data_IF_178861740113
#
_entry.id   IF_178861740113
#
_cell.length_a   1.000
_cell.length_b   1.000
_cell.length_c   1.000
_cell.angle_alpha   90.00
_cell.angle_beta   90.00
_cell.angle_gamma   90.00
#
_symmetry.space_group_name_H-M   'P 1'
#
loop_
_entity.id
_entity.type
_entity.pdbx_description
1 polymer ?
#
# COMPACT_ATOMS: atom_id res chain seq x y z
N UNK A 1 44.32 -13.73 27.43
CA UNK A 1 42.61 -13.01 27.60
C UNK A 1 41.67 -13.97 27.56
N UNK A 2 41.12 -14.68 27.57
CA UNK A 2 39.86 -15.87 26.32
C UNK A 2 38.70 -14.36 26.81
N UNK A 3 38.20 -13.81 25.48
CA UNK A 3 37.08 -13.38 25.24
C UNK A 3 35.87 -14.51 25.24
N UNK A 4 35.29 -15.04 26.13
CA UNK A 4 34.30 -16.19 26.52
C UNK A 4 33.24 -15.49 25.22
N UNK A 5 33.05 -15.86 23.65
CA UNK A 5 31.64 -15.13 23.80
C UNK A 5 30.52 -15.91 24.02
N UNK A 6 29.86 -14.94 24.99
CA UNK A 6 28.58 -15.52 25.25
C UNK A 6 27.92 -16.10 24.14
N UNK A 7 27.44 -16.98 24.11
CA UNK A 7 26.89 -18.04 23.21
C UNK A 7 25.11 -17.60 24.00
N UNK A 8 25.05 -16.20 22.82
CA UNK A 8 23.27 -16.41 22.69
C UNK A 8 22.23 -17.70 22.73
N UNK A 9 22.14 -17.89 23.77
CA UNK A 9 21.20 -19.85 24.07
C UNK A 9 19.83 -18.91 23.17
N UNK A 10 19.67 -19.75 22.05
CA UNK A 10 18.23 -19.13 21.59
C UNK A 10 16.94 -19.64 22.15
N UNK A 11 16.17 -19.02 22.43
CA UNK A 11 14.91 -19.17 23.05
C UNK A 11 14.82 -20.02 24.37
N UNK A 12 15.23 -19.74 25.84
CA UNK A 12 15.06 -19.95 26.68
C UNK A 12 13.69 -18.93 27.53
N UNK A 13 12.84 -19.36 27.87
CA UNK A 13 11.39 -18.94 28.06
C UNK A 13 11.39 -19.53 29.87
N UNK A 14 11.38 -18.62 30.72
CA UNK A 14 10.95 -17.12 30.55
C UNK A 14 12.40 -16.68 29.67
N UNK A 15 12.54 -15.00 29.38
CA UNK A 15 13.62 -14.44 28.50
C UNK A 15 14.40 -13.91 29.86
N UNK A 16 15.80 -13.84 29.58
CA UNK A 16 16.82 -14.30 30.75
C UNK A 16 16.60 -12.17 31.10
N UNK A 17 15.98 -11.53 30.65
CA UNK A 17 16.25 -10.03 30.67
C UNK A 17 15.66 -9.62 29.52
N UNK A 18 15.30 -8.02 29.68
CA UNK A 18 14.66 -7.10 28.55
C UNK A 18 15.84 -6.28 27.72
N UNK A 19 16.45 -5.96 27.08
CA UNK A 19 17.44 -5.16 26.52
C UNK A 19 16.64 -4.17 25.19
N UNK A 20 17.59 -3.10 24.88
CA UNK A 20 16.77 -2.00 23.94
C UNK A 20 18.36 -2.01 23.16
N UNK A 21 19.18 -2.88 22.97
CA UNK A 21 20.45 -3.28 22.27
C UNK A 21 19.86 -4.08 20.57
N UNK A 22 19.15 -4.28 20.91
CA UNK A 22 18.85 -4.70 19.58
C UNK A 22 18.16 -4.21 18.64
N UNK A 23 17.42 -2.97 19.37
CA UNK A 23 16.73 -1.72 18.67
C UNK A 23 18.16 -0.84 17.84
N UNK A 24 18.84 -0.77 18.79
CA UNK A 24 20.25 0.09 18.04
C UNK A 24 20.95 -0.48 17.04
N UNK A 25 20.90 -2.10 16.86
CA UNK A 25 21.97 -2.53 16.27
C UNK A 25 21.15 -3.12 15.05
N UNK A 26 19.70 -2.75 14.89
CA UNK A 26 18.81 -3.02 13.91
C UNK A 26 18.98 -1.78 13.12
N UNK A 27 18.70 -0.66 14.02
CA UNK A 27 18.87 1.02 13.45
C UNK A 27 20.38 1.03 12.18
N UNK A 28 21.69 0.58 12.90
CA UNK A 28 22.36 0.28 12.69
C UNK A 28 22.88 -0.41 11.60
N UNK A 29 21.89 -1.12 11.06
CA UNK A 29 22.31 -2.11 9.88
C UNK A 29 21.80 -1.67 8.72
N UNK A 30 22.83 -1.34 7.65
CA UNK A 30 22.97 -0.76 6.55
C UNK A 30 21.20 -1.99 5.31
N UNK A 31 21.81 -3.02 5.64
CA UNK A 31 20.35 -3.85 4.95
C UNK A 31 18.93 -3.40 5.66
N UNK A 32 18.90 -3.09 6.49
CA UNK A 32 17.74 -2.76 7.31
C UNK A 32 17.12 -1.18 7.06
N UNK A 33 18.28 -0.39 7.06
CA UNK A 33 18.15 0.83 6.01
C UNK A 33 17.48 0.98 4.95
N UNK A 34 18.42 0.61 3.98
CA UNK A 34 18.04 0.17 2.29
C UNK A 34 17.04 -0.49 2.33
N UNK A 35 16.61 -1.34 2.67
CA UNK A 35 15.40 -1.81 2.41
C UNK A 35 14.09 -0.78 3.08
N UNK A 36 14.37 -0.53 4.24
CA UNK A 36 13.12 0.51 4.92
C UNK A 36 12.93 1.70 3.44
N UNK A 37 14.24 2.52 3.68
CA UNK A 37 13.91 3.60 2.16
C UNK A 37 12.99 2.69 1.07
N UNK A 38 14.06 1.81 0.59
CA UNK A 38 13.48 1.27 -0.75
C UNK A 38 11.54 0.94 -0.36
N UNK A 39 10.85 0.45 1.03
CA UNK A 39 9.90 0.30 0.56
C UNK A 39 8.94 1.56 1.13
N UNK A 40 9.23 2.69 1.77
CA UNK A 40 9.05 3.98 1.58
C UNK A 40 8.94 4.50 0.62
N UNK A 41 9.57 4.31 -0.47
CA UNK A 41 9.71 5.08 -1.88
C UNK A 41 9.10 3.93 -2.95
N UNK A 42 8.93 2.88 -2.78
CA UNK A 42 8.30 2.51 -3.66
C UNK A 42 6.62 2.17 -3.14
N UNK A 43 6.14 2.32 -1.81
CA UNK A 43 4.75 2.70 -1.69
C UNK A 43 4.50 3.81 -1.70
N UNK A 44 5.01 5.04 -1.55
CA UNK A 44 5.11 6.46 -2.18
C UNK A 44 4.67 6.82 -3.66
N UNK A 45 5.24 5.77 -4.58
CA UNK A 45 5.76 5.80 -5.82
C UNK A 45 4.01 5.05 -6.26
N UNK A 46 3.87 3.74 -6.02
CA UNK A 46 2.60 3.39 -6.48
C UNK A 46 1.90 3.75 -5.70
N UNK A 47 1.35 4.40 -4.65
CA UNK A 47 0.07 5.23 -4.21
C UNK A 47 -0.05 6.72 -4.92
N UNK A 48 0.91 7.09 -5.10
CA UNK A 48 1.01 7.97 -6.23
C UNK A 48 0.60 8.09 -7.67
N UNK A 49 0.99 6.74 -8.05
CA UNK A 49 0.20 6.18 -9.40
C UNK A 49 -1.24 5.87 -9.17
N UNK A 50 -1.56 5.22 -7.77
CA UNK A 50 -2.77 4.25 -7.22
C UNK A 50 -4.06 5.49 -7.01
N UNK A 51 -3.64 6.61 -6.81
CA UNK A 51 -4.31 8.35 -7.02
C UNK A 51 -4.91 8.40 -7.92
N UNK A 52 -3.72 8.69 -8.80
CA UNK A 52 -4.52 9.41 -9.88
C UNK A 52 -5.06 8.63 -10.82
N UNK A 53 -4.62 7.37 -10.88
CA UNK A 53 -5.43 6.25 -11.79
C UNK A 53 -6.80 6.03 -11.19
N UNK A 54 -6.66 5.14 -10.20
CA UNK A 54 -7.52 4.48 -8.94
C UNK A 54 -8.83 5.91 -8.87
N UNK A 55 -8.31 6.99 -9.08
CA UNK A 55 -9.66 8.39 -8.67
C UNK A 55 -9.99 8.26 -10.15
N UNK A 56 -9.17 8.66 -11.16
CA UNK A 56 -9.76 9.13 -12.94
C UNK A 56 -10.80 7.62 -13.37
N UNK A 57 -10.33 6.87 -12.96
CA UNK A 57 -11.48 5.63 -13.10
C UNK A 57 -12.50 5.25 -12.34
N UNK A 58 -12.62 5.57 -10.62
CA UNK A 58 -13.64 5.57 -10.19
C UNK A 58 -14.42 6.88 -10.66
N UNK A 59 -14.16 8.32 -11.05
CA UNK A 59 -14.74 9.26 -11.84
C UNK A 59 -15.59 9.27 -13.12
N UNK A 60 -14.63 8.10 -13.60
CA UNK A 60 -15.26 8.08 -15.00
C UNK A 60 -16.60 6.89 -15.17
N UNK A 61 -16.45 5.93 -14.26
CA UNK A 61 -17.28 4.92 -14.24
C UNK A 61 -18.28 5.80 -13.49
N UNK A 62 -18.50 6.52 -12.69
CA UNK A 62 -19.37 7.09 -11.91
C UNK A 62 -20.66 8.26 -12.74
N UNK A 63 -21.54 7.73 -12.05
CA UNK A 63 -22.92 8.66 -13.41
C UNK A 63 -22.86 7.60 -14.42
N UNK A 64 -22.34 6.73 -15.01
CA UNK A 64 -22.23 6.60 -16.39
C UNK A 64 -22.58 5.22 -16.91
N UNK A 65 -23.65 4.80 -17.56
CA UNK A 65 -24.34 3.49 -17.72
C UNK A 65 -24.08 3.35 -19.14
N UNK A 66 -23.09 2.61 -19.60
CA UNK A 66 -22.34 2.31 -21.04
C UNK A 66 -22.30 0.82 -21.57
N UNK A 67 -22.63 0.07 -22.47
CA UNK A 67 -21.58 -0.92 -22.46
C UNK A 67 -20.64 -1.37 -22.54
N UNK A 68 -20.76 -2.82 -21.28
CA UNK A 68 -18.89 -3.21 -20.99
C UNK A 68 -18.81 -2.09 -19.27
N UNK A 69 -19.50 -0.99 -18.92
CA UNK A 69 -19.23 -0.41 -17.69
C UNK A 69 -19.15 -1.74 -16.16
N UNK A 70 -19.67 -2.82 -16.26
CA UNK A 70 -19.56 -3.85 -15.53
C UNK A 70 -18.06 -4.37 -16.01
N UNK A 71 -17.53 -4.76 -17.14
CA UNK A 71 -16.29 -5.10 -17.18
C UNK A 71 -15.10 -4.80 -16.90
N UNK A 72 -15.33 -3.37 -16.96
CA UNK A 72 -14.28 -2.79 -16.71
C UNK A 72 -14.30 -2.68 -15.17
N UNK A 73 -14.95 -2.20 -14.21
CA UNK A 73 -15.17 -2.17 -12.91
C UNK A 73 -14.42 -3.87 -12.25
N UNK A 74 -15.09 -4.48 -13.04
CA UNK A 74 -14.22 -6.17 -12.82
C UNK A 74 -13.22 -6.41 -13.40
N UNK A 75 -12.70 -5.61 -14.20
CA UNK A 75 -11.47 -5.88 -14.63
C UNK A 75 -10.61 -4.63 -13.76
N UNK A 76 -10.53 -3.56 -12.56
CA UNK A 76 -10.02 -3.19 -12.07
C UNK A 76 -9.69 -3.58 -10.55
N UNK A 77 -11.14 -4.36 -10.36
CA UNK A 77 -10.69 -5.00 -8.75
C UNK A 77 -9.94 -6.79 -9.42
N UNK A 78 -9.93 -7.30 -10.17
CA UNK A 78 -9.14 -8.17 -10.50
C UNK A 78 -8.11 -8.33 -9.67
N UNK A 79 -6.78 -7.80 -9.70
CA UNK A 79 -5.99 -7.50 -9.40
C UNK A 79 -5.37 -8.18 -7.85
N UNK A 80 -6.23 -7.60 -7.19
CA UNK A 80 -7.05 -7.79 -5.66
C UNK A 80 -7.59 -8.98 -5.49
N UNK A 81 -8.43 -9.45 -6.36
CA UNK A 81 -9.46 -11.22 -5.73
C UNK A 81 -8.70 -11.88 -6.56
N UNK A 82 -7.66 -11.51 -7.13
CA UNK A 82 -6.48 -13.09 -7.52
C UNK A 82 -5.28 -13.08 -6.50
N UNK A 83 -4.99 -14.89 -6.57
CA UNK A 83 -4.02 -14.75 -4.97
C UNK A 83 -3.20 -14.28 -5.37
N UNK A 84 -1.80 -13.56 -4.74
CA UNK A 84 -0.94 -13.02 -4.70
C UNK A 84 0.02 -13.51 -5.35
N UNK A 85 0.26 -14.52 -5.42
CA UNK A 85 1.79 -15.70 -6.05
C UNK A 85 1.04 -15.93 -7.33
N UNK A 86 -0.26 -15.66 -7.74
CA UNK A 86 -0.59 -15.78 -8.87
C UNK A 86 -0.21 -14.26 -10.21
N UNK A 87 -0.85 -13.64 -9.37
CA UNK A 87 -0.79 -12.26 -9.80
C UNK A 87 1.14 -11.74 -9.68
N UNK A 88 1.83 -11.69 -9.13
CA UNK A 88 3.07 -12.06 -8.97
C UNK A 88 3.90 -12.78 -9.86
N UNK A 89 3.57 -14.04 -10.16
CA UNK A 89 4.01 -14.60 -11.12
C UNK A 89 3.94 -14.12 -12.65
N UNK A 90 2.38 -13.68 -12.57
CA UNK A 90 1.75 -12.90 -13.77
C UNK A 90 2.74 -11.49 -14.72
N UNK A 91 2.86 -11.02 -13.38
CA UNK A 91 3.40 -9.48 -13.47
C UNK A 91 5.00 -9.64 -13.65
N UNK A 92 6.27 -11.00 -13.50
CA UNK A 92 7.20 -11.25 -13.46
C UNK A 92 7.25 -11.56 -15.20
N UNK A 93 6.44 -12.62 -15.30
CA UNK A 93 6.25 -13.37 -17.06
C UNK A 93 6.24 -11.82 -17.96
N UNK A 94 5.10 -11.11 -17.34
CA UNK A 94 4.96 -9.68 -18.52
C UNK A 94 6.18 -8.85 -18.44
N UNK A 95 6.59 -8.96 -17.51
CA UNK A 95 7.84 -7.84 -17.09
C UNK A 95 9.06 -8.61 -17.87
N UNK A 96 9.80 -9.76 -17.62
CA UNK A 96 10.51 -10.44 -18.47
C UNK A 96 10.06 -10.76 -19.53
N UNK A 97 9.37 -10.26 -20.55
CA UNK A 97 9.45 -10.95 -21.62
C UNK A 97 8.48 -9.82 -22.34
N UNK A 98 8.16 -8.65 -22.01
CA UNK A 98 8.21 -7.15 -22.60
C UNK A 98 8.65 -6.08 -22.56
N UNK A 99 9.41 -6.01 -21.17
CA UNK A 99 10.46 -4.83 -20.87
C UNK A 99 11.39 -5.44 -20.14
N UNK A 100 12.23 -6.42 -20.22
CA UNK A 100 13.23 -6.58 -20.58
C UNK A 100 14.23 -7.07 -19.09
N UNK A 101 13.04 -7.46 -18.41
CA UNK A 101 13.73 -7.91 -16.84
C UNK A 101 12.49 -6.95 -15.76
N UNK A 102 13.43 -7.57 -14.49
CA UNK A 102 13.03 -6.65 -13.53
C UNK A 102 13.84 -5.30 -12.81
N UNK A 103 12.84 -4.69 -12.40
CA UNK A 103 13.76 -3.39 -12.29
C UNK A 103 12.69 -2.75 -11.04
N UNK A 104 13.78 -1.56 -10.27
CA UNK A 104 12.35 -0.73 -9.56
C UNK A 104 11.54 -0.20 -9.92
N UNK A 105 11.59 0.01 -11.51
CA UNK A 105 9.81 0.84 -12.25
C UNK A 105 9.13 -0.54 -12.23
N UNK A 106 9.46 -1.40 -12.46
CA UNK A 106 8.53 -2.58 -12.70
C UNK A 106 7.61 -3.10 -11.24
N UNK A 107 8.84 -2.95 -10.30
CA UNK A 107 8.74 -3.54 -9.01
C UNK A 107 7.03 -2.21 -8.49
N UNK A 108 7.83 -0.82 -8.88
CA UNK A 108 6.36 0.57 -8.44
C UNK A 108 5.58 0.24 -9.12
N UNK A 109 5.44 -0.13 -10.61
CA UNK A 109 4.22 -0.88 -11.08
C UNK A 109 3.56 -1.89 -10.38
N UNK A 110 3.82 -2.84 -10.16
CA UNK A 110 3.34 -4.55 -9.56
C UNK A 110 2.55 -3.74 -8.14
N UNK A 111 3.12 -3.06 -7.57
CA UNK A 111 2.95 -2.54 -6.44
C UNK A 111 1.80 -1.80 -6.35
N UNK A 112 1.70 -0.75 -7.62
CA UNK A 112 0.76 -0.08 -8.23
C UNK A 112 -0.79 -0.43 -8.98
N UNK A 113 -0.92 -1.77 -9.28
CA UNK A 113 -2.08 -2.53 -9.64
C UNK A 113 -2.68 -2.73 -8.56
N UNK A 114 -2.73 -3.79 -6.99
CA UNK A 114 -3.09 -3.39 -6.54
C UNK A 114 -3.43 -2.02 -5.78
N UNK A 115 -3.23 -1.12 -5.32
CA UNK A 115 -3.18 0.28 -5.03
C UNK A 115 -4.23 1.05 -5.64
N UNK A 116 -4.34 0.81 -7.01
CA UNK A 116 -5.16 1.56 -7.85
C UNK A 116 -6.62 0.37 -7.17
N UNK A 117 -7.04 -0.11 -7.03
CA UNK A 117 -8.37 -0.98 -6.28
C UNK A 117 -8.42 -0.46 -5.56
N UNK A 118 -7.79 -0.29 -4.31
CA UNK A 118 -7.99 0.35 -2.96
C UNK A 118 -8.53 1.96 -3.26
N UNK A 119 -7.58 2.58 -4.30
CA UNK A 119 -8.33 3.96 -4.39
C UNK A 119 -9.43 4.00 -5.22
N UNK A 120 -9.52 3.31 -5.98
CA UNK A 120 -10.84 2.78 -6.88
C UNK A 120 -12.31 2.42 -6.08
N UNK A 121 -12.27 1.69 -4.81
CA UNK A 121 -13.13 1.31 -4.12
C UNK A 121 -13.42 2.22 -3.02
N UNK A 122 -12.67 2.95 -2.42
CA UNK A 122 -12.40 4.20 -1.30
C UNK A 122 -13.67 5.23 -2.31
N UNK A 123 -13.01 5.74 -3.48
CA UNK A 123 -13.42 6.59 -3.74
C UNK A 123 -14.33 6.38 -5.03
N UNK A 124 -14.75 5.03 -5.33
CA UNK A 124 -16.32 5.01 -6.13
C UNK A 124 -17.36 4.47 -4.98
N UNK A 125 -16.75 4.22 -3.38
CA UNK A 125 -17.90 3.91 -2.33
C UNK A 125 -18.46 5.23 -2.11
N UNK A 126 -17.48 6.43 -1.41
CA UNK A 126 -17.95 7.90 -2.08
C UNK A 126 -18.88 8.85 -2.75
N UNK A 127 -18.34 8.71 -3.95
CA UNK A 127 -19.06 9.31 -5.17
C UNK A 127 -20.74 8.52 -4.93
N UNK A 128 -20.63 7.14 -4.78
CA UNK A 128 -21.94 6.82 -4.19
C UNK A 128 -22.94 6.86 -3.30
N UNK A 129 -22.47 7.54 -2.33
CA UNK A 129 -22.90 8.04 -0.85
C UNK A 129 -22.88 9.52 -1.49
N UNK A 130 -22.40 10.77 -2.74
CA UNK A 130 -22.61 11.74 -2.42
C UNK A 130 -23.93 11.92 -3.27
N UNK A 131 -24.58 10.91 -4.08
CA UNK A 131 -25.58 10.89 -4.70
C UNK A 131 -25.19 12.06 -6.13
N UNK A 132 -26.58 12.00 -7.19
CA UNK A 132 -26.09 12.73 -8.13
C UNK A 132 -27.19 14.57 -7.50
N UNK A 133 -28.09 14.13 -6.44
CA UNK A 133 -28.66 15.33 -6.43
C UNK A 133 -28.39 16.57 -5.81
N UNK A 134 -27.12 16.23 -5.48
CA UNK A 134 -25.82 17.23 -5.07
C UNK A 134 -25.20 17.93 -5.86
N UNK A 135 -25.03 17.43 -7.38
CA UNK A 135 -24.25 17.70 -8.45
C UNK A 135 -25.58 18.22 -9.44
N UNK A 136 -26.61 17.61 -9.41
CA UNK A 136 -28.00 18.27 -10.22
C UNK A 136 -28.27 19.84 -9.94
N UNK A 137 -28.55 19.92 -7.92
CA UNK A 137 -28.57 21.00 -7.50
C UNK A 137 -27.94 22.54 -8.04
N UNK A 138 -26.46 21.65 -7.78
CA UNK A 138 -25.29 22.80 -8.34
C UNK A 138 -25.44 23.31 -10.06
N UNK A 139 -25.60 22.48 -10.70
CA UNK A 139 -26.47 22.84 -11.97
C UNK A 139 -27.10 24.02 -12.38
N UNK A 140 -28.67 22.90 -11.57
CA UNK A 140 -29.70 24.02 -11.27
C UNK A 140 -29.30 25.04 -11.27
N UNK A 141 -28.48 25.89 -10.45
CA UNK A 141 -27.90 27.23 -9.84
C UNK A 141 -27.09 27.71 -10.45
N UNK A 142 -26.97 27.35 -11.85
CA UNK A 142 -26.28 27.64 -13.30
C UNK A 142 -24.35 27.32 -12.91
N UNK A 143 -24.08 26.53 -12.18
CA UNK A 143 -22.72 25.82 -12.28
C UNK A 143 -22.10 25.21 -13.29
N UNK A 144 -20.99 25.43 -13.90
CA UNK A 144 -20.61 24.74 -14.45
C UNK A 144 -20.14 23.38 -14.29
N UNK A 145 -20.10 22.46 -14.90
CA UNK A 145 -19.66 20.73 -14.78
C UNK A 145 -18.09 21.22 -14.15
N UNK A 146 -16.83 21.62 -14.23
CA UNK A 146 -15.47 22.22 -14.16
C UNK A 146 -15.89 23.27 -13.09
N UNK A 147 -17.04 24.05 -12.19
CA UNK A 147 -17.23 24.46 -11.02
C UNK A 147 -17.56 23.63 -10.37
N UNK A 148 -18.74 22.63 -10.73
CA UNK A 148 -19.27 22.00 -9.62
C UNK A 148 -18.17 20.41 -9.18
N UNK A 149 -17.81 19.98 -10.10
CA UNK A 149 -16.40 19.13 -9.82
C UNK A 149 -15.74 19.74 -8.77
N UNK A 150 -14.71 21.41 -9.10
CA UNK A 150 -13.93 21.97 -8.18
C UNK A 150 -14.40 21.92 -6.98
N UNK A 151 -15.66 22.64 -6.69
CA UNK A 151 -16.37 23.37 -5.46
C UNK A 151 -17.25 22.41 -4.72
N UNK A 152 -17.72 21.26 -5.15
CA UNK A 152 -18.81 20.61 -4.72
C UNK A 152 -17.88 18.86 -4.70
N UNK A 153 -18.11 18.70 -5.58
CA UNK A 153 -17.27 17.17 -5.66
C UNK A 153 -16.24 16.83 -5.06
N UNK A 154 -15.16 17.49 -5.47
CA UNK A 154 -13.71 17.37 -5.21
C UNK A 154 -14.00 17.76 -3.55
N UNK A 155 -14.30 18.99 -2.97
CA UNK A 155 -14.05 18.94 -1.36
C UNK A 155 -14.68 17.72 -0.46
N UNK A 156 -15.68 17.60 -1.10
CA UNK A 156 -16.63 15.96 -0.45
C UNK A 156 -15.75 14.82 -0.90
N UNK A 157 -14.75 14.41 -1.44
CA UNK A 157 -14.35 13.14 -1.96
C UNK A 157 -12.96 13.46 -0.95
N UNK A 158 -12.16 14.82 -0.77
CA UNK A 158 -11.19 14.92 0.09
C UNK A 158 -10.59 13.64 0.98
N UNK A 159 -11.53 13.37 2.02
CA UNK A 159 -11.76 12.65 2.81
C UNK A 159 -11.57 11.12 2.87
N UNK A 160 -12.42 10.31 1.17
CA UNK A 160 -12.11 9.26 0.58
C UNK A 160 -10.52 9.03 -0.05
N UNK A 161 -10.22 10.16 -0.26
CA UNK A 161 -9.01 9.87 -1.16
C UNK A 161 -7.91 9.96 -0.77
N UNK A 162 -7.73 10.39 0.57
CA UNK A 162 -6.85 10.54 1.58
C UNK A 162 -6.65 9.51 2.60
N UNK A 163 -7.96 8.83 2.58
CA UNK A 163 -8.07 7.25 3.22
C UNK A 163 -7.66 6.18 2.42
N UNK A 164 -7.92 6.55 1.02
CA UNK A 164 -7.67 5.50 -0.42
C UNK A 164 -6.22 5.62 -0.10
N UNK A 165 -5.79 6.83 -0.26
CA UNK A 165 -4.21 6.76 -0.11
C UNK A 165 -3.40 5.74 0.92
N UNK A 166 -3.77 6.17 2.12
CA UNK A 166 -3.24 5.95 4.01
C UNK A 166 -3.36 4.21 3.44
N UNK A 167 -4.26 3.85 3.11
CA UNK A 167 -4.43 2.29 2.71
C UNK A 167 -3.84 1.65 1.79
N UNK A 168 -3.76 2.22 0.64
CA UNK A 168 -3.06 2.03 -0.54
C UNK A 168 -1.28 1.81 -0.18
N UNK A 169 -1.10 2.66 0.67
CA UNK A 169 0.51 3.32 0.86
C UNK A 169 0.75 2.16 2.38
N UNK A 170 -0.16 1.68 3.36
CA UNK A 170 -0.29 0.55 4.03
C UNK A 170 -0.15 -0.52 3.39
N UNK A 171 -0.76 -0.91 2.49
CA UNK A 171 -0.85 -2.27 1.60
C UNK A 171 0.62 -2.69 1.18
N UNK A 172 1.02 -1.68 0.40
CA UNK A 172 2.33 -1.45 -0.53
C UNK A 172 3.13 -1.76 0.43
N UNK A 173 3.58 -1.02 1.50
CA UNK A 173 4.63 -0.74 2.02
C UNK A 173 4.93 -2.31 3.26
N UNK A 174 3.60 -3.11 3.61
CA UNK A 174 3.47 -4.37 4.12
C UNK A 174 3.88 -5.32 3.33
N UNK A 175 3.62 -5.53 1.29
CA UNK A 175 3.03 -6.35 0.76
C UNK A 175 5.01 -6.72 0.60
N UNK A 176 4.58 -8.30 0.57
CA UNK A 176 5.79 -9.64 0.50
C UNK A 176 5.70 -10.07 -0.62
N UNK A 177 4.37 -10.48 -1.31
CA UNK A 177 4.32 -11.73 -2.17
C UNK A 177 4.73 -11.44 -3.73
N UNK A 178 3.74 -10.47 -3.77
CA UNK A 178 3.97 -10.00 -5.23
C UNK A 178 5.60 -9.14 -5.19
N UNK A 179 6.14 -8.41 -4.22
CA UNK A 179 7.67 -8.07 -4.06
C UNK A 179 8.66 -9.64 -4.59
N UNK A 180 7.96 -10.31 -3.82
CA UNK A 180 9.37 -11.84 -3.80
C UNK A 180 9.52 -12.19 -5.86
N UNK A 181 8.60 -12.07 -6.45
CA UNK A 181 8.01 -12.40 -7.55
C UNK A 181 8.46 -11.26 -8.85
N UNK A 182 8.30 -9.91 -8.04
CA UNK A 182 8.71 -8.48 -9.11
C UNK A 182 9.95 -7.49 -8.80
N UNK A 183 10.72 -7.91 -7.57
CA UNK A 183 11.78 -7.32 -7.13
C UNK A 183 12.97 -7.42 -7.92
N UNK A 184 13.40 -6.48 -8.91
CA UNK A 184 14.73 -7.00 -9.24
C UNK A 184 16.03 -7.37 -9.04
N UNK A 185 17.60 -8.11 -9.36
CA UNK A 185 18.05 -8.20 -8.43
C UNK A 185 18.98 -6.87 -7.24
N UNK A 186 19.74 -7.38 -6.53
CA UNK A 186 19.79 -6.61 -5.26
C UNK A 186 18.59 -5.21 -4.73
N UNK A 187 17.37 -5.67 -5.47
CA UNK A 187 16.07 -4.65 -4.61
C UNK A 187 15.50 -5.29 -3.12
N UNK A 188 15.29 -4.83 -2.68
CA UNK A 188 14.68 -5.24 -1.16
C UNK A 188 13.82 -4.09 -0.40
N UNK A 189 12.47 -4.93 -0.14
CA UNK A 189 11.42 -4.23 0.65
C UNK A 189 12.17 -4.85 2.18
N UNK A 190 11.20 -3.60 3.03
CA UNK A 190 10.99 -4.22 4.66
C UNK A 190 11.03 -5.59 4.47
N UNK A 191 9.49 -6.20 4.54
CA UNK A 191 9.18 -7.35 4.65
C UNK A 191 9.85 -8.51 3.63
N UNK A 192 10.68 -7.99 2.40
CA UNK A 192 11.34 -9.10 1.65
C UNK A 192 12.68 -9.37 2.68
N UNK A 193 12.90 -8.26 3.15
CA UNK A 193 14.43 -8.24 3.76
C UNK A 193 14.26 -9.25 4.98
N UNK A 194 13.39 -8.79 6.26
CA UNK A 194 12.55 -10.26 6.72
C UNK A 194 12.72 -11.30 5.94
N UNK A 195 11.72 -11.66 5.33
CA UNK A 195 11.55 -12.64 4.91
C UNK A 195 12.96 -13.29 5.04
N UNK A 196 14.34 -12.70 3.89
CA UNK A 196 15.33 -13.46 3.60
C UNK A 196 16.21 -13.85 4.55
N UNK A 197 16.10 -13.17 6.15
CA UNK A 197 16.85 -12.85 7.18
C UNK A 197 16.03 -14.04 7.94
N UNK A 198 14.77 -14.44 8.12
CA UNK A 198 13.70 -15.13 8.90
C UNK A 198 14.40 -16.33 9.54
N UNK A 199 15.15 -17.09 8.89
CA UNK A 199 15.94 -18.38 8.75
C UNK A 199 17.43 -18.62 9.46
N UNK A 200 17.96 -17.21 9.25
CA UNK A 200 19.61 -16.62 9.79
C UNK A 200 19.30 -16.69 11.28
N UNK A 201 19.38 -17.50 12.19
CA UNK A 201 20.21 -17.69 13.47
C UNK A 201 20.86 -16.58 13.92
N UNK A 202 21.89 -15.82 13.02
CA UNK A 202 22.78 -15.03 14.21
C UNK A 202 21.98 -13.31 13.74
N UNK A 203 20.92 -13.61 12.89
CA UNK A 203 20.10 -11.96 12.70
C UNK A 203 18.83 -12.23 13.33
N UNK A 204 18.43 -13.29 13.89
CA UNK A 204 16.76 -13.41 14.29
C UNK A 204 16.23 -12.28 15.26
N UNK A 205 17.08 -11.91 16.67
CA UNK A 205 17.10 -10.73 17.15
C UNK A 205 16.75 -9.86 16.78
N UNK A 206 17.07 -9.20 15.44
CA UNK A 206 17.51 -7.80 14.94
C UNK A 206 16.22 -8.65 13.83
N UNK A 207 15.71 -9.37 13.24
CA UNK A 207 14.67 -9.30 12.28
C UNK A 207 13.31 -9.43 12.88
N UNK A 208 13.02 -9.93 14.92
CA UNK A 208 12.20 -9.72 15.36
C UNK A 208 11.82 -8.32 16.05
N UNK A 209 12.64 -7.55 15.72
CA UNK A 209 12.67 -5.97 16.27
C UNK A 209 12.15 -5.03 15.10
N UNK A 210 13.14 -5.72 14.15
CA UNK A 210 12.11 -5.13 12.64
C UNK A 210 10.83 -5.25 12.49
N UNK A 211 10.43 -6.43 12.38
CA UNK A 211 9.09 -6.95 12.47
C UNK A 211 8.01 -6.51 13.30
N UNK A 212 8.34 -6.14 14.43
CA UNK A 212 7.68 -5.66 15.34
C UNK A 212 7.69 -3.99 14.76
N UNK A 213 8.38 -3.12 14.57
CA UNK A 213 8.97 -1.86 13.89
C UNK A 213 8.02 -1.73 12.97
N UNK A 214 8.22 -2.76 11.84
CA UNK A 214 7.04 -2.77 10.66
C UNK A 214 6.10 -2.85 11.18
N UNK A 215 5.19 -3.87 12.03
CA UNK A 215 3.75 -3.79 12.37
C UNK A 215 3.10 -2.79 13.11
N UNK A 216 3.71 -2.50 13.82
CA UNK A 216 4.03 -0.55 14.73
C UNK A 216 3.83 0.83 13.28
N UNK A 217 4.33 0.45 12.35
CA UNK A 217 4.44 1.33 11.62
C UNK A 217 3.61 0.65 10.26
N UNK A 218 2.94 0.06 10.15
CA UNK A 218 1.71 -0.59 9.57
C UNK A 218 0.62 -0.09 10.11
N UNK A 219 -0.06 -0.27 11.60
CA UNK A 219 -1.17 0.44 12.17
C UNK A 219 -1.52 1.80 11.76
N UNK A 220 -0.20 2.40 12.04
CA UNK A 220 -0.34 4.12 12.36
C UNK A 220 -1.37 4.85 10.45
N UNK A 221 -1.16 4.05 9.48
CA UNK A 221 -1.58 4.74 7.85
C UNK A 221 -3.16 4.04 8.18
N UNK A 222 -3.32 2.40 8.61
CA UNK A 222 -4.48 2.14 8.88
C UNK A 222 -5.41 2.89 9.47
N UNK A 223 -5.06 3.04 10.89
CA UNK A 223 -5.63 3.70 12.44
C UNK A 223 -6.27 5.30 11.72
N UNK A 224 -5.18 5.82 10.71
CA UNK A 224 -5.55 7.16 10.49
C UNK A 224 -6.72 7.80 9.41
N UNK A 225 -6.46 6.25 8.43
CA UNK A 225 -7.44 6.05 7.30
C UNK A 225 -8.91 6.02 8.24
N UNK A 226 -8.97 4.88 8.93
CA UNK A 226 -10.17 4.20 9.76
C UNK A 226 -11.21 5.82 9.83
N UNK A 227 -10.01 6.30 10.86
CA UNK A 227 -10.75 8.03 11.22
C UNK A 227 -11.06 8.31 9.87
N UNK A 228 -9.91 9.21 9.30
CA UNK A 228 -10.95 9.62 8.14
C UNK A 228 -12.27 9.66 7.77
N UNK A 229 -12.66 7.63 7.44
CA UNK A 229 -13.49 7.70 6.87
C UNK A 229 -14.61 7.68 7.55
N UNK A 230 -14.36 7.27 9.04
CA UNK A 230 -15.54 7.86 9.57
C UNK A 230 -16.10 9.07 10.00
N UNK A 231 -15.01 10.49 9.81
CA UNK A 231 -15.51 11.37 10.14
C UNK A 231 -16.29 12.20 8.71
N UNK A 232 -15.76 11.34 7.57
CA UNK A 232 -16.32 11.77 6.12
C UNK A 232 -17.84 11.50 6.30
N UNK A 233 -18.22 9.96 7.17
CA UNK A 233 -19.68 9.36 7.08
C UNK A 233 -20.03 10.42 8.27
N UNK A 234 -19.96 10.77 8.94
CA UNK A 234 -20.85 11.69 10.22
C UNK A 234 -21.05 12.74 9.72
N UNK A 235 -20.37 13.25 9.27
CA UNK A 235 -20.43 15.20 8.20
C UNK A 235 -21.79 15.25 7.03
N UNK A 236 -22.00 13.85 6.91
CA UNK A 236 -22.77 13.23 5.69
C UNK A 236 -23.96 13.18 5.87
N UNK A 237 -24.50 13.16 7.05
CA UNK A 237 -26.18 13.05 8.10
C UNK A 237 -26.35 14.08 9.04
#
# INVERSE_FOLDING_TARGET
>A
MQHRGRQIRPRSWPPPGFTLEWWSRALANDGVREAFVTSVVVATAATLIALVLGTLVAFALSGTTFFGHNTISLLVVLPIALPGIVTGLALNTMFTSFLGGLTFFTLVVAHATFCIVVVFNNTSARLRRLGGDVVEASMDLGASRAFTFRHVILPNMRGAIIAGALLAFGLSFDEIIVTTFTAGPGIQTLPLWIFNNLFRPQQAPIVNVVAAALVVLSILPIYIAQRLSEDAARSAV
#
